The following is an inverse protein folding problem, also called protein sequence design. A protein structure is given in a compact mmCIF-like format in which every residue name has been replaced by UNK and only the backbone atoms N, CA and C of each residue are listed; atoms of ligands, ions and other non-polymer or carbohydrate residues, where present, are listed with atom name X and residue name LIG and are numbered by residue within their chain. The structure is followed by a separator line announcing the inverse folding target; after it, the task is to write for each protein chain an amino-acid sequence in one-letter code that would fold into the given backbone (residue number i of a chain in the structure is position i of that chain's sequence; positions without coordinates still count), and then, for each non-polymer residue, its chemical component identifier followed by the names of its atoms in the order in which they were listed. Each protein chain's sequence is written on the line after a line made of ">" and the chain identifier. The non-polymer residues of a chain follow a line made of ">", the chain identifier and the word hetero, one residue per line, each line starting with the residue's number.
data_IF_271397655928
#
_entry.id   IF_271397655928
#
_cell.length_a   1.000
_cell.length_b   1.000
_cell.length_c   1.000
_cell.angle_alpha   90.00
_cell.angle_beta   90.00
_cell.angle_gamma   90.00
#
_symmetry.space_group_name_H-M   'P 1'
#
loop_
_entity.id
_entity.type
_entity.pdbx_description
1 polymer ?
#
# COMPACT_ATOMS: atom_id res chain seq x y z
N UNK A 1 1.61 -11.37 5.22
CA UNK A 1 1.23 -9.55 5.55
C UNK A 1 2.12 -8.69 5.21
N UNK A 2 1.30 -8.05 4.24
CA UNK A 2 1.95 -6.49 4.15
C UNK A 2 1.34 -4.96 5.07
N UNK A 3 2.43 -4.41 5.61
CA UNK A 3 2.02 -3.23 6.29
C UNK A 3 1.41 -2.48 5.28
N UNK A 4 0.79 -1.85 6.41
CA UNK A 4 0.09 -0.21 5.87
C UNK A 4 0.23 0.48 6.59
N UNK A 5 -0.06 1.79 6.06
CA UNK A 5 0.74 3.57 6.75
C UNK A 5 -0.70 4.10 5.81
N UNK A 6 -0.16 5.09 6.62
CA UNK A 6 -0.97 6.65 6.80
C UNK A 6 -0.89 7.63 5.60
N UNK A 7 0.38 7.39 5.26
CA UNK A 7 1.00 7.78 3.76
C UNK A 7 2.01 7.08 3.74
N UNK A 8 3.06 7.47 2.30
CA UNK A 8 4.46 7.55 2.22
C UNK A 8 5.36 7.88 3.27
N UNK A 9 5.81 7.18 3.75
CA UNK A 9 7.09 6.93 5.07
C UNK A 9 6.20 7.53 6.29
N UNK A 10 4.65 7.01 5.87
CA UNK A 10 3.80 7.39 7.48
C UNK A 10 3.96 6.47 8.31
N UNK A 11 2.93 6.49 9.30
CA UNK A 11 2.79 6.18 10.46
C UNK A 11 1.98 4.60 10.38
N UNK A 12 2.70 3.12 10.79
CA UNK A 12 2.01 1.84 10.83
C UNK A 12 0.16 2.28 11.10
N UNK A 13 -0.55 1.97 10.09
CA UNK A 13 -1.67 1.34 10.41
C UNK A 13 -2.37 0.63 10.23
N UNK A 14 -1.69 -0.90 9.99
CA UNK A 14 -2.63 -2.36 10.31
C UNK A 14 -1.22 -2.75 9.15
N UNK A 15 -2.40 -4.24 8.95
CA UNK A 15 -1.23 -5.06 7.84
C UNK A 15 -2.90 -5.36 6.75
N UNK A 16 -2.26 -5.94 5.81
CA UNK A 16 -3.31 -6.84 4.45
C UNK A 16 -2.88 -8.00 4.33
N UNK A 17 -3.26 -8.55 4.14
CA UNK A 17 -2.90 -9.97 3.92
C UNK A 17 -1.95 -10.29 1.82
N UNK A 18 -2.45 -9.47 1.28
CA UNK A 18 -2.56 -9.31 -0.37
C UNK A 18 -2.67 -10.22 -1.27
N UNK A 19 -3.75 -11.39 -0.34
CA UNK A 19 -4.61 -12.19 -1.05
C UNK A 19 -5.01 -12.34 -2.87
N UNK A 20 -5.83 -10.84 -2.59
CA UNK A 20 -6.14 -10.02 -3.88
C UNK A 20 -5.57 -8.92 -4.45
N UNK A 21 -6.11 -9.06 -5.75
CA UNK A 21 -4.95 -7.76 -6.70
C UNK A 21 -6.03 -6.44 -6.06
N UNK A 22 -5.50 -5.60 -5.68
CA UNK A 22 -5.60 -4.16 -5.18
C UNK A 22 -5.96 -3.01 -6.58
N UNK A 23 -6.64 -2.03 -6.44
CA UNK A 23 -6.51 -1.11 -7.36
C UNK A 23 -5.66 0.02 -6.59
N UNK A 24 -4.88 1.04 -7.23
CA UNK A 24 -3.90 1.63 -7.43
C UNK A 24 -4.37 3.10 -7.75
N UNK A 25 -4.67 3.71 -6.07
CA UNK A 25 -5.70 5.12 -6.41
C UNK A 25 -4.74 6.17 -6.41
N UNK A 26 -3.62 6.03 -5.97
CA UNK A 26 -1.71 6.90 -5.84
C UNK A 26 -0.79 6.12 -5.81
N UNK A 27 0.05 6.69 -6.10
CA UNK A 27 1.41 6.49 -5.94
C UNK A 27 2.63 7.28 -6.13
N UNK A 28 3.68 7.39 -4.56
CA UNK A 28 4.35 8.11 -4.55
C UNK A 28 5.39 7.63 -3.46
N UNK A 29 6.53 7.94 -3.76
CA UNK A 29 8.07 7.79 -2.75
C UNK A 29 7.76 6.07 -2.61
N UNK A 30 7.82 5.23 -3.48
CA UNK A 30 7.89 3.88 -3.31
C UNK A 30 6.77 3.16 -2.45
N UNK A 31 5.66 4.31 -2.73
CA UNK A 31 4.37 3.15 -1.86
C UNK A 31 3.26 3.62 -2.86
N UNK A 32 2.32 2.48 -2.65
CA UNK A 32 1.23 2.75 -3.31
C UNK A 32 -0.23 2.99 -2.30
N UNK A 33 -1.20 3.89 -2.72
CA UNK A 33 -2.60 4.08 -1.96
C UNK A 33 -3.60 2.88 -2.56
N UNK A 34 -3.38 2.09 -1.60
CA UNK A 34 -5.08 1.29 -1.95
C UNK A 34 -6.44 1.35 -1.80
N UNK A 35 -6.40 2.66 -1.44
CA UNK A 35 -7.79 3.30 -1.06
C UNK A 35 -8.00 3.71 0.65
N UNK A 36 -8.94 4.67 0.74
CA UNK A 36 -8.76 5.25 2.05
C UNK A 36 -7.72 5.66 2.65
N UNK A 37 -7.01 6.01 2.01
CA UNK A 37 -5.49 6.60 2.33
C UNK A 37 -5.02 5.24 3.42
N UNK A 38 -4.86 4.21 2.47
CA UNK A 38 -4.21 3.22 3.20
C UNK A 38 -2.82 2.67 2.19
N UNK A 39 -1.56 3.12 2.29
CA UNK A 39 -0.34 3.31 1.61
C UNK A 39 0.24 1.77 1.93
N UNK A 40 0.99 1.04 0.77
CA UNK A 40 1.53 -0.19 1.16
C UNK A 40 2.74 0.61 0.19
N UNK A 41 4.06 -0.53 0.35
CA UNK A 41 4.99 -0.32 0.14
C UNK A 41 5.26 -1.04 -1.40
N UNK A 42 5.67 -0.67 -2.66
CA UNK A 42 5.25 -1.22 -3.89
C UNK A 42 6.12 -2.45 -3.97
N UNK A 43 7.27 -2.48 -3.10
CA UNK A 43 8.18 -3.61 -3.72
C UNK A 43 7.63 -4.62 -3.14
N UNK A 44 6.24 -5.15 -2.16
CA UNK A 44 5.61 -6.32 -1.96
C UNK A 44 4.33 -7.04 -3.29
N UNK A 45 4.16 -5.75 -4.60
CA UNK A 45 3.40 -6.04 -5.59
C UNK A 45 4.05 -6.00 -6.60
N UNK A 46 3.72 -7.22 -7.84
CA UNK A 46 3.83 -6.70 -9.26
C UNK A 46 2.96 -6.28 -9.85
N UNK A 47 3.06 -4.67 -10.27
CA UNK A 47 2.68 -3.77 -10.86
C UNK A 47 2.41 -4.29 -12.57
N UNK A 48 1.05 -4.14 -13.04
CA UNK A 48 0.73 -4.44 -14.22
C UNK A 48 -0.35 -3.30 -14.53
#
# INVERSE_FOLDING_TARGET
>A
GINTYDGPNGKYKGNVDGSYPYGIFARKDGYIDIGQNTWVKEEHFNIR
#
